data_IF_387502123753
#
_entry.id   IF_387502123753
#
_cell.length_a   1.000
_cell.length_b   1.000
_cell.length_c   1.000
_cell.angle_alpha   90.00
_cell.angle_beta   90.00
_cell.angle_gamma   90.00
#
_symmetry.space_group_name_H-M   'P 1'
#
loop_
_entity.id
_entity.type
_entity.pdbx_description
1 polymer ?
#
# COMPACT_ATOMS: atom_id res chain seq x y z
N UNK A 1 -26.67 29.30 -3.31
CA UNK A 1 -26.85 28.15 -4.72
C UNK A 1 -25.77 27.57 -4.56
N UNK A 2 -26.32 26.15 -3.95
CA UNK A 2 -25.23 24.68 -4.02
C UNK A 2 -25.23 24.84 -5.17
N UNK A 3 -24.15 24.69 -6.15
CA UNK A 3 -23.92 24.53 -7.68
C UNK A 3 -23.83 22.65 -7.39
N UNK A 4 -24.67 22.17 -8.71
CA UNK A 4 -25.03 20.76 -8.82
C UNK A 4 -23.64 20.45 -9.01
N UNK A 5 -22.43 19.87 -8.68
CA UNK A 5 -21.21 19.34 -9.04
C UNK A 5 -21.08 18.05 -9.11
N UNK A 6 -21.13 17.46 -10.38
CA UNK A 6 -20.74 16.12 -10.59
C UNK A 6 -19.81 15.58 -10.03
N UNK A 7 -19.60 14.59 -8.92
CA UNK A 7 -18.45 13.86 -8.20
C UNK A 7 -16.99 13.52 -9.58
N UNK A 8 -17.75 13.26 -11.18
CA UNK A 8 -16.91 12.95 -11.83
C UNK A 8 -16.09 14.21 -12.67
N UNK A 9 -16.77 15.01 -12.73
CA UNK A 9 -16.40 17.11 -13.04
C UNK A 9 -15.49 16.80 -11.86
N UNK A 10 -15.74 17.01 -10.41
CA UNK A 10 -14.90 17.52 -9.57
C UNK A 10 -13.32 16.55 -9.70
N UNK A 11 -13.67 14.98 -10.09
CA UNK A 11 -12.64 13.91 -9.97
C UNK A 11 -11.23 14.54 -11.52
N UNK A 12 -12.23 14.98 -12.07
CA UNK A 12 -11.48 15.26 -13.67
C UNK A 12 -10.74 16.48 -13.47
N UNK A 13 -11.54 17.88 -12.45
CA UNK A 13 -10.91 18.83 -12.54
C UNK A 13 -9.71 18.76 -11.82
N UNK A 14 -9.58 17.79 -10.63
CA UNK A 14 -8.74 17.81 -10.14
C UNK A 14 -7.76 17.28 -10.12
N UNK A 15 -8.02 15.62 -10.97
CA UNK A 15 -6.59 15.42 -11.70
C UNK A 15 -6.20 16.16 -12.79
N UNK A 16 -6.73 17.09 -13.76
CA UNK A 16 -6.15 18.61 -14.27
C UNK A 16 -5.01 19.33 -13.36
N UNK A 17 -5.46 19.50 -12.16
CA UNK A 17 -4.89 20.92 -11.53
C UNK A 17 -3.63 20.33 -10.91
N UNK A 18 -3.47 18.90 -10.11
CA UNK A 18 -2.63 18.08 -9.84
C UNK A 18 -1.36 17.79 -10.64
N UNK A 19 -1.95 17.27 -12.68
CA UNK A 19 -1.11 17.70 -13.13
C UNK A 19 -0.64 18.68 -13.90
N UNK A 20 -1.12 20.24 -13.60
CA UNK A 20 -1.24 21.23 -13.74
C UNK A 20 0.36 21.54 -12.72
N UNK A 21 0.29 20.96 -11.99
CA UNK A 21 1.21 21.32 -10.42
C UNK A 21 0.39 22.60 -9.74
N UNK A 22 -0.87 22.95 -10.24
CA UNK A 22 -1.46 23.67 -8.95
C UNK A 22 -1.54 23.24 -7.84
N UNK A 23 -1.30 22.81 -7.01
CA UNK A 23 -1.19 22.62 -5.89
C UNK A 23 -2.21 23.47 -4.54
N UNK A 24 -2.24 25.02 -5.66
CA UNK A 24 -3.02 25.74 -4.53
C UNK A 24 -4.57 25.75 -4.97
N UNK A 25 -4.93 25.64 -6.44
CA UNK A 25 -6.36 24.83 -6.41
C UNK A 25 -6.58 24.03 -6.27
N UNK A 26 -5.65 22.82 -6.55
CA UNK A 26 -6.09 21.37 -6.60
C UNK A 26 -6.67 21.17 -4.79
N UNK A 27 -5.98 22.17 -3.52
CA UNK A 27 -6.18 22.19 -1.89
C UNK A 27 -7.47 22.76 -1.70
N UNK A 28 -7.83 23.82 -2.94
CA UNK A 28 -8.94 24.53 -2.49
C UNK A 28 -10.10 23.54 -2.89
N UNK A 29 -10.22 22.86 -3.96
CA UNK A 29 -10.76 22.14 -4.71
C UNK A 29 -10.94 20.83 -3.39
N UNK A 30 -10.16 20.10 -3.26
CA UNK A 30 -9.90 19.43 -2.16
C UNK A 30 -11.05 19.82 -1.12
N UNK A 31 -10.65 20.76 -0.39
CA UNK A 31 -11.89 21.43 0.68
C UNK A 31 -12.85 21.53 0.30
N UNK A 32 -13.00 21.98 -0.70
CA UNK A 32 -14.46 22.03 -1.41
C UNK A 32 -15.40 21.12 -1.46
N UNK A 33 -14.90 19.73 -2.09
CA UNK A 33 -15.38 18.61 -2.27
C UNK A 33 -15.63 17.97 -1.16
N UNK A 34 -14.35 18.27 0.13
CA UNK A 34 -14.54 17.58 1.58
C UNK A 34 -15.84 18.47 2.57
N UNK A 35 -15.97 19.58 2.25
CA UNK A 35 -17.56 20.13 2.94
C UNK A 35 -18.58 19.54 2.37
N UNK A 36 -18.77 19.12 0.86
CA UNK A 36 -19.97 18.37 0.23
C UNK A 36 -20.29 16.94 0.94
N UNK A 37 -19.10 16.23 0.92
CA UNK A 37 -19.22 14.88 1.91
C UNK A 37 -19.75 15.31 3.51
N UNK A 38 -18.83 16.11 3.90
CA UNK A 38 -19.25 16.02 5.18
C UNK A 38 -21.13 15.79 5.77
N UNK A 39 -21.93 16.40 3.93
CA UNK A 39 -23.36 16.26 4.26
C UNK A 39 -23.72 14.48 4.20
N UNK A 40 -22.65 13.95 3.76
CA UNK A 40 -22.77 12.46 2.65
C UNK A 40 -22.04 11.44 3.59
N UNK A 41 -22.50 10.29 3.61
CA UNK A 41 -21.62 9.29 3.90
C UNK A 41 -19.88 9.08 4.14
N UNK A 42 -18.93 9.39 4.80
CA UNK A 42 -17.62 9.42 5.20
C UNK A 42 -16.86 8.14 4.17
N UNK A 43 -17.49 6.88 3.85
CA UNK A 43 -17.37 6.23 2.71
C UNK A 43 -17.67 5.97 1.65
N UNK A 44 -17.25 7.13 1.00
CA UNK A 44 -17.24 7.51 -0.67
C UNK A 44 -16.53 7.56 -1.71
N UNK A 45 -15.82 6.50 -2.75
CA UNK A 45 -14.78 7.20 -3.42
C UNK A 45 -14.19 8.64 -3.93
N UNK A 46 -15.14 9.59 -2.94
CA UNK A 46 -14.68 10.86 -3.24
C UNK A 46 -14.13 11.25 -2.08
N UNK A 47 -14.13 10.46 -1.22
CA UNK A 47 -13.47 10.53 -0.24
C UNK A 47 -11.78 10.04 -0.25
N UNK A 48 -12.10 8.42 -0.56
CA UNK A 48 -10.53 8.32 -1.47
C UNK A 48 -9.30 9.23 -1.79
N UNK A 49 -10.47 9.61 -2.84
CA UNK A 49 -10.29 10.69 -4.00
C UNK A 49 -9.34 11.64 -3.25
N UNK A 50 -10.40 12.59 -2.13
CA UNK A 50 -9.66 13.66 -1.39
C UNK A 50 -8.26 13.11 -0.75
N UNK A 51 -8.62 12.43 -0.18
CA UNK A 51 -7.16 11.94 0.96
C UNK A 51 -6.06 11.53 0.31
N UNK A 52 -6.12 10.64 -1.16
CA UNK A 52 -4.96 10.87 -1.89
C UNK A 52 -4.30 11.76 -2.71
N UNK A 53 -5.50 12.97 -2.55
CA UNK A 53 -5.12 14.04 -3.36
C UNK A 53 -4.04 15.03 -2.72
N UNK A 54 -4.68 15.00 -1.52
CA UNK A 54 -3.96 15.43 -0.80
C UNK A 54 -2.83 14.81 -0.09
N UNK A 55 -2.19 13.74 0.13
CA UNK A 55 -1.36 13.28 0.20
C UNK A 55 -0.26 13.78 -0.74
N UNK A 56 -0.64 13.25 -2.06
CA UNK A 56 0.12 14.47 -2.73
C UNK A 56 0.18 15.77 -2.85
N UNK A 57 -0.38 16.90 -2.74
CA UNK A 57 -0.27 17.62 -2.46
C UNK A 57 0.35 17.96 -1.49
N UNK A 58 0.67 17.07 -0.30
CA UNK A 58 1.46 17.61 1.16
C UNK A 58 3.03 17.34 0.76
N UNK A 59 3.15 15.71 -0.21
CA UNK A 59 4.18 15.23 -0.66
C UNK A 59 5.50 16.44 -1.49
N UNK A 60 4.24 17.01 -2.18
CA UNK A 60 4.99 17.73 -3.29
C UNK A 60 5.41 19.14 -2.52
N UNK A 61 4.90 19.81 -1.36
CA UNK A 61 5.29 20.84 -0.18
C UNK A 61 5.76 20.27 1.25
N UNK A 62 6.40 19.37 0.66
CA UNK A 62 7.68 18.70 2.21
C UNK A 62 7.44 19.10 3.31
N UNK A 63 5.62 19.08 3.23
CA UNK A 63 4.72 18.64 4.06
C UNK A 63 4.52 17.13 4.62
N UNK A 64 5.66 16.35 5.18
CA UNK A 64 5.63 15.21 5.51
C UNK A 64 4.55 14.27 5.75
N UNK A 65 4.23 15.25 7.30
CA UNK A 65 3.50 14.66 8.23
C UNK A 65 1.92 14.52 7.94
N UNK A 66 1.34 15.66 7.28
CA UNK A 66 0.38 15.43 5.97
C UNK A 66 0.45 14.78 4.99
N UNK A 67 1.44 14.54 4.86
CA UNK A 67 1.73 13.21 3.39
C UNK A 67 0.80 11.92 4.18
N UNK A 68 1.74 11.55 5.03
CA UNK A 68 2.09 10.55 6.28
C UNK A 68 0.32 10.38 6.54
N UNK A 69 -0.14 11.25 7.15
CA UNK A 69 -1.29 11.23 7.50
C UNK A 69 -2.23 10.60 6.36
N UNK A 70 -2.29 11.80 5.11
CA UNK A 70 -3.52 11.48 4.21
C UNK A 70 -2.76 10.04 3.49
N UNK A 71 -1.75 9.84 3.03
CA UNK A 71 -1.82 8.48 2.69
C UNK A 71 -2.43 7.54 3.14
N UNK A 72 -2.02 7.05 4.63
CA UNK A 72 -2.56 6.44 5.65
C UNK A 72 -3.83 5.81 5.59
N UNK A 73 -4.75 7.34 5.21
CA UNK A 73 -6.13 7.57 5.56
C UNK A 73 -6.39 6.82 3.93
N UNK A 74 -5.68 7.22 3.11
CA UNK A 74 -6.04 6.65 1.52
C UNK A 74 -6.02 4.66 0.94
N UNK A 75 -4.59 4.58 2.36
CA UNK A 75 -4.73 3.28 2.42
C UNK A 75 -6.06 2.45 3.48
N UNK A 76 -6.45 3.39 4.24
CA UNK A 76 -7.66 2.59 4.85
C UNK A 76 -8.85 2.35 4.09
N UNK A 77 -9.28 3.63 2.96
CA UNK A 77 -10.25 3.27 2.34
C UNK A 77 -10.12 2.89 0.81
N UNK A 78 -9.12 2.63 0.50
CA UNK A 78 -9.26 1.93 -0.75
C UNK A 78 -9.23 0.22 -1.02
N UNK A 79 -9.14 -0.89 0.20
CA UNK A 79 -10.09 -1.57 0.33
C UNK A 79 -11.75 -1.56 -0.28
N UNK A 80 -12.29 -0.67 0.33
CA UNK A 80 -13.60 -0.56 -0.23
C UNK A 80 -14.26 0.02 -1.46
N UNK A 81 -13.09 0.23 -2.13
CA UNK A 81 -13.44 0.45 -3.50
C UNK A 81 -12.50 -0.31 -4.59
N UNK A 82 -11.78 -2.06 -3.92
CA UNK A 82 -10.99 -2.26 -4.58
C UNK A 82 -9.91 -1.67 -5.72
N UNK A 83 -9.34 -0.60 -5.15
CA UNK A 83 -8.45 0.17 -5.66
C UNK A 83 -6.81 -0.22 -4.78
N UNK A 84 -6.61 -1.45 -5.40
CA UNK A 84 -5.64 -2.17 -4.69
C UNK A 84 -4.48 -1.16 -5.57
N UNK A 85 -4.38 -0.67 -6.74
CA UNK A 85 -3.14 -0.14 -6.84
C UNK A 85 -2.59 1.04 -6.48
N UNK A 86 -3.71 2.08 -6.46
CA UNK A 86 -3.05 3.36 -5.71
C UNK A 86 -3.01 2.70 -4.21
N UNK A 87 -4.13 1.53 -3.43
CA UNK A 87 -2.94 1.25 -1.94
C UNK A 87 -1.29 0.90 -2.21
N UNK A 88 -1.16 -0.07 -3.12
CA UNK A 88 0.04 -0.41 -3.03
C UNK A 88 1.30 0.67 -3.49
N UNK A 89 0.91 1.78 -4.02
CA UNK A 89 2.03 2.48 -4.60
C UNK A 89 1.82 3.58 -3.12
N UNK A 90 0.72 3.86 -2.42
CA UNK A 90 0.49 4.46 -1.51
C UNK A 90 1.79 3.77 0.24
N UNK A 91 1.46 2.52 0.19
CA UNK A 91 2.49 2.07 1.01
C UNK A 91 3.87 1.65 0.66
N UNK A 92 4.12 1.58 -0.89
CA UNK A 92 5.12 1.73 -0.84
C UNK A 92 6.11 3.36 -1.06
N UNK A 93 5.39 4.47 -0.91
CA UNK A 93 5.63 6.01 -0.59
C UNK A 93 5.93 5.82 0.88
N UNK A 94 4.76 5.23 2.24
CA UNK A 94 4.66 5.31 3.26
C UNK A 94 6.48 4.41 4.21
N UNK A 95 6.38 3.30 3.53
CA UNK A 95 7.60 2.48 3.34
C UNK A 95 8.67 3.46 3.52
N UNK A 96 8.58 4.20 2.41
CA UNK A 96 10.20 5.20 1.91
C UNK A 96 10.04 5.82 3.02
N UNK A 97 9.23 7.03 3.56
CA UNK A 97 9.36 8.01 4.31
C UNK A 97 9.55 7.26 6.28
N UNK A 98 8.91 6.05 6.55
CA UNK A 98 9.43 5.49 7.58
C UNK A 98 10.66 4.95 7.73
N UNK A 99 11.53 4.48 6.39
CA UNK A 99 12.69 4.16 6.38
C UNK A 99 13.64 5.55 6.36
N UNK A 100 13.43 6.74 5.91
CA UNK A 100 14.00 8.14 5.35
C UNK A 100 14.21 9.07 7.58
N UNK A 101 12.74 8.55 8.00
CA UNK A 101 12.78 8.52 9.50
C UNK A 101 13.32 7.27 10.26
N UNK A 102 14.08 6.71 9.96
CA UNK A 102 14.88 5.52 10.21
C UNK A 102 13.93 4.67 11.15
N UNK A 103 12.57 4.59 10.73
CA UNK A 103 11.77 3.48 11.27
C UNK A 103 11.70 2.12 10.57
N UNK A 104 12.85 1.40 11.18
CA UNK A 104 12.98 0.52 9.85
C UNK A 104 12.08 -0.67 9.93
N UNK A 105 11.21 -1.00 11.12
CA UNK A 105 10.65 -2.11 11.07
C UNK A 105 8.77 -1.38 10.31
N UNK A 106 7.98 0.09 10.96
CA UNK A 106 7.20 0.23 10.09
C UNK A 106 7.67 0.50 8.25
N UNK A 107 8.69 0.53 7.95
CA UNK A 107 9.18 0.76 6.71
C UNK A 107 8.79 -0.62 6.16
N UNK A 108 10.07 -1.54 6.53
CA UNK A 108 9.53 -3.22 6.67
C UNK A 108 8.30 -3.74 6.24
N UNK A 109 6.57 -3.09 7.21
CA UNK A 109 5.46 -3.07 7.13
C UNK A 109 4.74 -3.39 5.87
N UNK A 110 5.51 -1.62 5.38
CA UNK A 110 4.47 -1.16 4.58
C UNK A 110 5.21 -1.59 3.07
N UNK A 111 6.56 -1.65 2.85
CA UNK A 111 6.75 -2.71 1.86
C UNK A 111 6.53 -4.27 1.57
N UNK A 112 6.37 -4.73 2.78
CA UNK A 112 5.36 -5.94 2.60
C UNK A 112 4.26 -6.39 2.20
N UNK A 113 3.35 -5.84 3.16
CA UNK A 113 2.30 -5.41 2.40
C UNK A 113 1.70 -4.70 0.67
N UNK A 114 2.86 -3.84 0.31
CA UNK A 114 2.83 -3.35 -0.70
C UNK A 114 3.15 -4.66 -2.16
N UNK A 115 4.08 -5.49 -1.14
CA UNK A 115 4.75 -6.65 -2.47
C UNK A 115 3.61 -7.44 -1.98
N UNK A 116 2.57 -7.85 -1.02
CA UNK A 116 1.66 -8.54 -1.32
C UNK A 116 0.45 -8.40 -2.31
N UNK A 117 0.51 -7.34 -2.21
CA UNK A 117 -0.78 -6.36 -3.23
C UNK A 117 -0.15 -6.63 -4.22
N UNK A 118 1.23 -6.69 -4.91
CA UNK A 118 1.50 -6.89 -6.12
C UNK A 118 1.96 -8.44 -6.17
N UNK A 119 2.01 -9.60 -5.67
CA UNK A 119 1.50 -11.18 -5.67
C UNK A 119 0.19 -11.09 -6.03
N UNK A 120 -1.04 -10.59 -5.12
CA UNK A 120 -2.29 -10.44 -5.51
C UNK A 120 -2.67 -10.09 -6.65
N UNK A 121 -1.98 -9.43 -7.42
CA UNK A 121 -2.26 -8.59 -8.96
C UNK A 121 -1.01 -9.73 -10.24
N UNK A 122 -1.15 -10.25 -9.82
CA UNK A 122 0.39 -11.53 -10.37
C UNK A 122 1.30 -10.07 -10.62
N UNK A 123 1.43 -9.07 -10.58
CA UNK A 123 3.18 -8.37 -10.51
C UNK A 123 4.23 -9.17 -10.51
N UNK A 124 4.36 -10.39 -10.77
CA UNK A 124 5.33 -10.97 -9.62
C UNK A 124 7.29 -10.12 -9.71
N UNK A 125 7.62 -9.79 -10.72
CA UNK A 125 8.40 -8.69 -10.76
C UNK A 125 8.66 -7.59 -10.04
N UNK A 126 7.52 -6.66 -9.83
CA UNK A 126 7.47 -5.98 -8.65
C UNK A 126 7.57 -6.55 -7.50
N UNK A 127 6.88 -7.42 -7.14
CA UNK A 127 7.14 -8.13 -5.80
C UNK A 127 8.42 -8.33 -5.06
N UNK A 128 9.35 -9.22 -6.38
CA UNK A 128 10.21 -9.32 -5.92
C UNK A 128 11.62 -8.42 -5.71
N UNK A 129 11.06 -7.02 -6.66
CA UNK A 129 12.08 -6.05 -6.58
C UNK A 129 11.82 -5.61 -4.98
N UNK A 130 10.60 -5.35 -4.53
CA UNK A 130 10.27 -5.12 -3.56
C UNK A 130 10.94 -5.62 -2.35
N UNK A 131 10.95 -7.30 -2.49
CA UNK A 131 11.86 -8.28 -1.59
C UNK A 131 12.56 -7.89 -1.29
N UNK A 132 14.01 -7.73 -2.41
CA UNK A 132 15.11 -7.32 -2.73
C UNK A 132 15.30 -6.04 -1.89
N UNK A 133 14.32 -5.10 -1.41
CA UNK A 133 14.35 -3.95 -0.75
C UNK A 133 14.66 -4.14 0.83
N UNK A 134 13.41 -4.95 1.31
CA UNK A 134 13.02 -5.97 2.54
C UNK A 134 14.02 -6.77 2.76
N UNK A 135 15.24 -7.09 2.20
CA UNK A 135 16.31 -7.85 2.31
C UNK A 135 17.41 -6.81 2.58
N UNK A 136 17.62 -5.75 1.99
CA UNK A 136 18.55 -4.56 2.25
C UNK A 136 18.19 -3.77 3.70
N UNK A 137 16.90 -3.74 4.07
CA UNK A 137 16.28 -3.23 5.58
C UNK A 137 16.50 -4.23 6.50
N UNK A 138 16.02 -5.43 6.15
CA UNK A 138 17.03 -6.29 7.25
C UNK A 138 18.01 -6.51 7.43
N UNK A 139 19.21 -6.38 6.37
CA UNK A 139 20.86 -6.81 6.66
C UNK A 139 21.66 -5.17 7.49
N UNK A 140 20.71 -4.23 6.77
CA UNK A 140 21.17 -3.08 7.50
C UNK A 140 20.35 -3.15 8.82
N UNK A 141 19.51 -3.60 9.29
CA UNK A 141 18.99 -3.73 11.05
C UNK A 141 19.74 -4.65 11.41
N UNK A 142 20.33 -5.50 10.70
CA UNK A 142 21.56 -6.33 11.37
C UNK A 142 20.70 -7.74 12.33
N UNK A 143 19.66 -7.76 11.19
CA UNK A 143 18.37 -9.18 10.73
C UNK A 143 19.02 -10.31 9.64
N UNK A 144 19.67 -11.19 9.92
CA UNK A 144 20.33 -12.04 8.50
C UNK A 144 19.55 -12.89 8.57
N UNK A 145 18.84 -13.73 9.41
CA UNK A 145 17.66 -14.60 9.18
C UNK A 145 16.72 -14.26 8.32
N UNK A 146 15.94 -13.07 8.42
CA UNK A 146 14.86 -12.24 7.98
C UNK A 146 15.20 -12.01 6.81
N UNK A 147 16.52 -11.42 6.78
CA UNK A 147 17.02 -10.96 5.31
C UNK A 147 17.35 -11.79 4.39
N UNK A 148 17.79 -13.42 4.66
CA UNK A 148 17.79 -14.56 3.90
C UNK A 148 16.40 -14.57 3.57
N UNK A 149 16.10 -14.76 4.28
CA UNK A 149 13.93 -15.33 4.31
C UNK A 149 13.65 -14.25 3.20
N UNK A 150 13.69 -13.16 2.93
CA UNK A 150 13.06 -11.76 1.86
C UNK A 150 14.11 -12.45 0.80
N UNK A 151 15.08 -12.95 1.04
CA UNK A 151 15.89 -12.91 -0.43
C UNK A 151 15.31 -14.33 -1.45
N UNK A 152 15.22 -14.78 -0.27
CA UNK A 152 15.12 -16.49 -0.90
C UNK A 152 13.48 -16.41 -1.67
N UNK A 153 12.80 -15.38 -0.69
CA UNK A 153 10.72 -14.83 -1.22
C UNK A 153 11.04 -14.21 -3.06
N UNK A 154 12.23 -13.19 -2.92
CA UNK A 154 12.35 -12.42 -3.94
C UNK A 154 12.77 -14.01 -5.27
N UNK A 155 13.55 -14.46 -4.69
CA UNK A 155 14.19 -16.06 -5.70
C UNK A 155 13.18 -16.65 -6.05
N UNK A 156 12.47 -17.18 -5.07
CA UNK A 156 11.20 -18.05 -5.45
C UNK A 156 10.25 -17.44 -6.71
N UNK A 157 9.87 -16.24 -6.30
CA UNK A 157 8.96 -15.19 -7.04
C UNK A 157 9.44 -15.55 -8.51
N UNK A 158 10.95 -15.08 -9.14
CA UNK A 158 11.25 -14.94 -9.99
C UNK A 158 12.35 -15.33 -10.04
N UNK A 159 13.16 -15.47 -9.61
CA UNK A 159 14.85 -15.92 -9.46
C UNK A 159 15.77 -15.25 -10.45
N UNK A 160 16.24 -15.63 -11.38
CA UNK A 160 17.39 -15.47 -12.64
C UNK A 160 16.29 -14.82 -13.76
N UNK A 161 15.17 -15.02 -13.99
CA UNK A 161 14.11 -14.95 -15.14
C UNK A 161 13.90 -13.21 -14.82
N UNK A 162 14.41 -12.63 -13.85
CA UNK A 162 14.01 -11.39 -13.64
C UNK A 162 14.76 -10.28 -14.88
N UNK A 163 14.12 -8.94 -14.83
CA UNK A 163 14.39 -7.64 -15.37
C UNK A 163 15.92 -7.61 -15.26
N UNK A 164 17.02 -6.55 -15.94
CA UNK A 164 17.77 -6.13 -15.72
C UNK A 164 18.09 -5.98 -14.44
N UNK A 165 17.04 -5.07 -14.18
CA UNK A 165 17.48 -3.71 -13.21
C UNK A 165 16.89 -5.41 -11.74
N UNK A 166 16.40 -5.91 -11.59
CA UNK A 166 16.09 -6.81 -10.57
C UNK A 166 17.82 -7.93 -10.90
N UNK A 167 18.07 -8.24 -11.89
CA UNK A 167 19.21 -9.01 -11.99
C UNK A 167 20.42 -7.94 -11.50
N UNK A 168 20.80 -7.04 -11.44
CA UNK A 168 21.59 -5.90 -11.18
C UNK A 168 21.80 -5.91 -9.36
N UNK A 169 19.87 -5.62 -9.16
CA UNK A 169 19.77 -5.05 -7.70
C UNK A 169 20.20 -6.34 -6.93
N UNK A 170 20.07 -7.56 -7.07
CA UNK A 170 20.33 -8.72 -7.06
C UNK A 170 21.73 -9.21 -6.97
N UNK A 171 22.73 -8.82 -7.59
CA UNK A 171 23.91 -8.53 -7.83
C UNK A 171 24.70 -8.07 -6.41
N UNK A 172 24.20 -6.66 -7.07
CA UNK A 172 24.48 -5.83 -5.94
C UNK A 172 24.33 -6.14 -4.32
N UNK A 173 23.23 -6.86 -4.44
CA UNK A 173 22.63 -7.64 -2.87
C UNK A 173 23.83 -8.74 -2.68
N UNK A 174 24.33 -9.43 -3.22
CA UNK A 174 24.89 -10.66 -3.25
C UNK A 174 26.23 -10.02 -2.78
N UNK A 175 26.79 -9.33 -3.60
CA UNK A 175 28.06 -8.23 -3.45
C UNK A 175 27.70 -7.86 -1.87
N UNK A 176 27.20 -6.99 -1.60
CA UNK A 176 26.89 -6.22 -0.27
C UNK A 176 26.98 -7.35 1.04
N UNK A 177 26.64 -8.65 0.70
CA UNK A 177 25.85 -9.44 1.84
C UNK A 177 26.14 -10.72 1.84
N UNK A 178 27.64 -11.06 1.43
CA UNK A 178 27.34 -12.50 0.57
C UNK A 178 27.83 -13.55 1.94
N UNK A 179 27.98 -13.14 2.99
CA UNK A 179 27.75 -13.78 4.50
C UNK A 179 26.45 -14.34 4.90
N UNK A 180 25.41 -13.47 4.10
CA UNK A 180 24.06 -13.41 4.81
C UNK A 180 23.35 -14.19 3.82
N UNK A 181 23.81 -14.22 1.95
CA UNK A 181 23.00 -14.84 1.15
C UNK A 181 23.76 -15.52 0.36
N UNK A 182 25.01 -16.05 1.01
CA UNK A 182 25.67 -17.30 -0.01
C UNK A 182 25.45 -18.63 0.89
N UNK A 183 24.80 -19.14 0.45
CA UNK A 183 24.97 -20.59 1.37
C UNK A 183 26.13 -21.68 1.43
N UNK A 184 26.63 -21.12 2.56
CA UNK A 184 27.55 -22.55 3.13
C UNK A 184 26.19 -23.26 3.14
N UNK A 185 26.31 -24.30 2.49
CA UNK A 185 25.58 -25.33 1.51
C UNK A 185 25.30 -26.25 3.25
N UNK A 186 23.67 -26.82 3.18
CA UNK A 186 23.32 -27.56 3.68
C UNK A 186 22.31 -26.94 4.50
N UNK A 187 21.13 -27.10 4.10
CA UNK A 187 19.81 -27.47 4.99
C UNK A 187 18.75 -28.02 4.16
N UNK A 188 18.21 -29.36 4.87
CA UNK A 188 16.88 -29.78 4.10
C UNK A 188 15.60 -29.10 3.83
N UNK A 189 15.11 -29.24 3.09
CA UNK A 189 13.69 -28.98 2.73
C UNK A 189 13.04 -28.43 4.17
N UNK A 190 13.06 -27.54 4.28
CA UNK A 190 11.91 -26.92 5.51
C UNK A 190 10.63 -26.80 4.83
N UNK A 191 9.70 -28.32 5.58
CA UNK A 191 8.44 -27.57 4.65
C UNK A 191 7.65 -26.14 5.35
N UNK A 192 7.07 -25.88 4.58
CA UNK A 192 6.15 -24.16 5.03
C UNK A 192 5.65 -24.29 6.31
N UNK A 193 6.09 -23.88 7.20
CA UNK A 193 4.70 -23.50 8.08
C UNK A 193 4.50 -22.42 7.93
N UNK A 194 2.94 -22.95 7.91
CA UNK A 194 1.72 -21.94 7.91
C UNK A 194 2.30 -20.99 9.52
N UNK A 195 2.90 -20.25 10.10
CA UNK A 195 2.63 -19.29 10.68
C UNK A 195 2.80 -17.99 10.62
N UNK A 196 1.60 -17.36 9.88
CA UNK A 196 1.39 -15.95 10.10
C UNK A 196 -0.14 -15.77 9.60
N UNK A 197 -0.72 -15.12 11.08
CA UNK A 197 -1.71 -14.84 10.93
C UNK A 197 -2.68 -14.40 9.56
N UNK A 198 -4.23 -15.49 9.39
CA UNK A 198 -4.90 -14.69 8.54
C UNK A 198 -5.03 -13.52 8.18
N UNK A 199 -4.64 -12.54 7.46
CA UNK A 199 -5.12 -11.50 7.26
C UNK A 199 -6.74 -11.35 6.84
N UNK A 200 -7.54 -10.77 6.94
CA UNK A 200 -9.06 -11.28 6.57
C UNK A 200 -9.34 -10.87 4.92
N UNK A 201 -8.86 -11.79 4.41
CA UNK A 201 -9.06 -11.67 2.77
C UNK A 201 -10.97 -11.57 2.57
N UNK A 202 -11.28 -10.63 2.33
CA UNK A 202 -12.53 -10.68 1.55
C UNK A 202 -13.26 -11.11 0.61
N UNK A 203 -12.50 -11.91 -0.07
CA UNK A 203 -12.96 -13.10 -1.14
C UNK A 203 -13.65 -14.04 -0.56
N UNK A 204 -13.14 -14.78 0.29
CA UNK A 204 -13.99 -16.07 0.21
C UNK A 204 -15.20 -16.32 0.82
N UNK A 205 -15.82 -15.68 0.67
CA UNK A 205 -18.00 -15.95 0.18
C UNK A 205 -18.20 -15.09 -0.85
N UNK A 206 -18.00 -16.15 -1.90
CA UNK A 206 -18.86 -16.74 -2.85
C UNK A 206 -19.14 -17.57 -3.55
N UNK A 207 -20.21 -18.07 -2.08
CA UNK A 207 -21.83 -18.85 -2.18
C UNK A 207 -22.55 -18.51 -2.63
N UNK A 208 -22.46 -19.10 -4.23
CA UNK A 208 -23.33 -18.72 -4.88
C UNK A 208 -24.28 -19.97 -4.37
N UNK A 209 -25.75 -19.47 -3.45
CA UNK A 209 -26.91 -20.49 -3.50
C UNK A 209 -27.94 -19.47 -2.67
N UNK A 210 -29.11 -19.13 -2.98
CA UNK A 210 -30.77 -19.14 -3.03
C UNK A 210 -31.28 -18.86 -2.09
N UNK A 211 -31.78 -17.26 -1.74
CA UNK A 211 -32.86 -17.40 -1.49
C UNK A 211 -33.33 -16.51 -0.16
N UNK A 212 -33.90 -15.93 0.07
CA UNK A 212 -34.37 -15.07 1.45
C UNK A 212 -33.81 -13.35 1.57
N UNK A 213 -34.44 -12.05 1.54
CA UNK A 213 -34.79 -11.31 2.19
C UNK A 213 -34.16 -11.03 3.62
N UNK A 214 -33.23 -11.14 3.99
CA UNK A 214 -33.15 -9.79 5.72
C UNK A 214 -31.98 -8.62 5.27
N UNK A 215 -32.32 -7.85 5.59
CA UNK A 215 -31.98 -6.33 5.47
C UNK A 215 -30.75 -6.49 7.19
N UNK A 216 -29.65 -6.44 6.99
CA UNK A 216 -28.91 -6.20 8.52
C UNK A 216 -29.40 -4.94 9.12
N UNK A 217 -30.54 -5.18 10.50
CA UNK A 217 -30.86 -4.16 10.54
C UNK A 217 -29.14 -3.39 10.91
N UNK A 218 -29.33 -2.27 11.71
CA UNK A 218 -28.14 -1.24 12.39
C UNK A 218 -28.46 -1.56 13.78
N UNK A 219 -27.96 -1.62 14.85
CA UNK A 219 -28.11 -1.29 15.90
C UNK A 219 -28.06 0.14 16.52
N UNK A 220 -28.87 0.25 17.50
CA UNK A 220 -29.04 1.25 18.14
C UNK A 220 -27.72 2.14 18.75
N UNK A 221 -26.96 3.31 18.37
CA UNK A 221 -26.30 4.43 18.89
C UNK A 221 -26.72 4.15 20.84
N UNK A 222 -25.67 4.02 21.76
CA UNK A 222 -25.61 4.31 23.17
C UNK A 222 -26.48 6.13 23.44
N UNK A 223 -27.40 6.16 24.26
CA UNK A 223 -28.03 7.40 24.49
C UNK A 223 -26.87 8.02 25.56
N UNK A 224 -26.49 8.75 25.80
CA UNK A 224 -25.38 9.50 27.07
C UNK A 224 -26.48 10.32 27.82
N UNK A 225 -26.24 9.99 29.29
CA UNK A 225 -27.31 10.18 30.29
C UNK A 225 -26.45 11.53 30.99
#
# INVERSE_FOLDING_TARGET
MVQNCNPADDAAKLQKLLLAKDYAGAKALCDLMDRRIGQYNKLSQLHLLIAHSRALIAANQDDRDSAIKYFTESCVLSPFFEDYETRRNEEQILALFSGMDGDWKRSQYFMKVSAQWDIEAGNFSDAAMKYLSITDLYAMSNQPTEAKDAFDKAEALIGHRGNEDYRTKRQKMISAFPHILTDSQTREEAKPTSDYPAFPSPAADRGLSGTSDERPQCPPLPHDK
#
